data_IF_587283568827
#
_entry.id   IF_587283568827
#
_cell.length_a   1.000
_cell.length_b   1.000
_cell.length_c   1.000
_cell.angle_alpha   90.00
_cell.angle_beta   90.00
_cell.angle_gamma   90.00
#
_symmetry.space_group_name_H-M   'P 1'
#
loop_
_entity.id
_entity.type
_entity.pdbx_description
1 polymer ?
#
# COMPACT_ATOMS: atom_id res chain seq x y z
N UNK A 1 34.16 -4.21 12.70
CA UNK A 1 33.20 -3.56 11.83
C UNK A 1 32.14 -4.52 10.87
N UNK A 2 31.11 -4.68 11.68
CA UNK A 2 30.53 -5.42 10.56
C UNK A 2 29.81 -4.86 9.67
N UNK A 3 30.34 -4.60 8.34
CA UNK A 3 29.49 -4.19 7.20
C UNK A 3 27.54 -5.17 7.07
N UNK A 4 26.74 -5.07 7.45
CA UNK A 4 25.31 -5.66 7.10
C UNK A 4 25.45 -5.08 5.31
N UNK A 5 25.77 -6.69 4.56
CA UNK A 5 25.15 -6.93 3.47
C UNK A 5 23.83 -6.78 3.25
N UNK A 6 23.18 -5.75 2.79
CA UNK A 6 21.66 -5.83 2.80
C UNK A 6 21.72 -6.68 1.29
N UNK A 7 20.96 -7.49 0.75
CA UNK A 7 21.34 -8.36 -0.14
C UNK A 7 20.40 -7.62 -1.68
N UNK A 8 21.17 -7.78 -2.31
CA UNK A 8 19.98 -6.78 -3.56
C UNK A 8 18.14 -7.36 -3.15
N UNK A 9 17.74 -6.32 -3.02
CA UNK A 9 15.79 -6.30 -3.19
C UNK A 9 16.15 -6.32 -4.45
N UNK A 10 15.78 -7.32 -5.65
CA UNK A 10 14.95 -7.24 -6.36
C UNK A 10 14.03 -6.98 -6.34
N UNK A 11 13.68 -5.96 -7.13
CA UNK A 11 12.31 -5.59 -7.57
C UNK A 11 11.32 -5.68 -9.07
N UNK A 12 10.69 -6.07 -9.05
CA UNK A 12 10.17 -6.77 -10.23
C UNK A 12 8.84 -6.08 -10.32
N UNK A 13 8.60 -5.13 -11.49
CA UNK A 13 7.26 -4.23 -11.71
C UNK A 13 5.96 -5.49 -11.86
N UNK A 14 4.83 -5.37 -11.41
CA UNK A 14 3.74 -6.40 -11.96
C UNK A 14 2.87 -5.68 -12.85
N UNK A 15 2.58 -4.59 -12.45
CA UNK A 15 1.94 -3.36 -13.45
C UNK A 15 2.05 -2.03 -13.07
N UNK A 16 1.89 -1.00 -13.83
CA UNK A 16 1.81 0.07 -13.84
C UNK A 16 0.92 0.93 -14.52
N UNK A 17 -0.14 1.89 -13.93
CA UNK A 17 -1.56 2.47 -14.51
C UNK A 17 -1.15 3.57 -13.97
N UNK A 18 -1.53 4.46 -15.47
CA UNK A 18 -1.86 6.05 -15.19
C UNK A 18 -3.69 6.14 -14.09
N UNK A 19 -2.94 7.57 -12.82
CA UNK A 19 -4.51 7.53 -12.31
C UNK A 19 -4.75 8.88 -12.37
N UNK A 20 -5.94 9.00 -13.00
CA UNK A 20 -6.37 11.01 -13.21
C UNK A 20 -6.84 11.50 -11.86
N UNK A 21 -6.37 10.41 -10.87
CA UNK A 21 -6.66 10.87 -9.40
C UNK A 21 -6.66 10.16 -8.11
N UNK A 22 -5.92 10.82 -7.33
CA UNK A 22 -5.38 9.97 -5.85
C UNK A 22 -6.43 11.09 -4.95
N UNK A 23 -6.91 9.90 -3.81
CA UNK A 23 -7.02 10.42 -2.65
C UNK A 23 -7.07 9.84 -1.38
N UNK A 24 -6.84 10.52 -0.50
CA UNK A 24 -6.67 10.12 1.06
C UNK A 24 -6.48 11.07 1.76
N UNK A 25 -6.76 10.03 2.89
CA UNK A 25 -7.43 10.58 4.18
C UNK A 25 -7.10 9.69 5.77
N UNK A 26 -6.51 10.23 6.57
CA UNK A 26 -6.04 9.32 7.90
C UNK A 26 -6.90 9.97 9.08
N UNK A 27 -7.79 8.76 9.37
CA UNK A 27 -8.38 9.58 10.85
C UNK A 27 -8.45 8.17 11.69
N UNK A 28 -8.67 8.36 13.19
CA UNK A 28 -8.99 7.87 13.97
C UNK A 28 -9.74 6.93 13.84
N UNK A 29 -9.65 5.56 14.73
CA UNK A 29 -10.23 3.87 14.30
C UNK A 29 -11.88 4.62 14.97
N UNK A 30 -12.12 5.48 15.49
CA UNK A 30 -13.72 5.07 15.78
C UNK A 30 -14.25 6.75 15.22
N UNK A 31 -13.73 6.88 14.43
CA UNK A 31 -13.62 8.41 13.90
C UNK A 31 -15.56 7.69 12.76
N UNK A 32 -16.77 8.38 13.31
CA UNK A 32 -17.98 8.06 12.92
C UNK A 32 -18.75 9.53 12.17
N UNK A 33 -17.23 10.39 11.76
CA UNK A 33 -18.02 11.89 10.72
C UNK A 33 -17.82 11.63 9.10
N UNK A 34 -18.42 12.30 8.12
CA UNK A 34 -17.60 12.94 7.10
C UNK A 34 -16.04 12.79 7.09
N UNK A 35 -15.59 12.34 6.10
CA UNK A 35 -14.06 12.46 5.87
C UNK A 35 -13.55 13.88 5.32
N UNK A 36 -12.10 13.77 5.45
CA UNK A 36 -11.59 15.31 5.20
C UNK A 36 -10.95 14.69 3.88
N UNK A 37 -11.40 14.18 2.77
CA UNK A 37 -10.48 13.51 1.63
C UNK A 37 -9.59 15.11 1.52
N UNK A 38 -7.99 14.45 0.99
CA UNK A 38 -7.08 15.27 0.80
C UNK A 38 -7.12 14.64 -1.03
N UNK A 39 -7.00 15.81 -1.92
CA UNK A 39 -7.17 15.05 -3.45
C UNK A 39 -5.88 15.68 -4.55
N UNK A 40 -4.86 14.65 -5.22
CA UNK A 40 -4.40 15.26 -6.14
C UNK A 40 -4.58 14.63 -7.22
N UNK A 41 -4.65 15.69 -8.26
CA UNK A 41 -5.01 15.56 -9.68
C UNK A 41 -4.20 14.83 -10.14
N UNK A 42 -4.26 14.23 -10.90
CA UNK A 42 -3.25 13.37 -12.10
C UNK A 42 -3.62 14.23 -13.41
N UNK A 43 -2.38 14.84 -13.94
CA UNK A 43 -2.02 15.44 -14.93
C UNK A 43 -1.21 14.54 -16.13
N UNK A 44 -1.08 13.24 -16.05
CA UNK A 44 -0.48 12.47 -16.65
C UNK A 44 0.90 12.13 -16.37
N UNK A 45 1.17 12.64 -14.66
CA UNK A 45 2.13 12.94 -13.75
C UNK A 45 2.19 11.72 -12.63
N UNK A 46 0.72 11.43 -12.31
CA UNK A 46 0.55 10.68 -11.33
C UNK A 46 0.40 9.02 -11.54
N UNK A 47 0.95 8.21 -11.28
CA UNK A 47 1.32 6.37 -11.56
C UNK A 47 1.11 5.80 -10.15
N UNK A 48 -0.09 5.05 -10.34
CA UNK A 48 0.50 3.67 -9.45
C UNK A 48 0.90 2.49 -9.79
N UNK A 49 2.03 1.98 -9.07
CA UNK A 49 2.65 0.82 -9.63
C UNK A 49 2.53 -0.19 -8.64
N UNK A 50 2.24 -1.29 -9.01
CA UNK A 50 2.44 -2.79 -8.04
C UNK A 50 3.73 -3.04 -8.51
N UNK A 51 4.67 -4.05 -7.48
CA UNK A 51 5.67 -4.48 -7.30
C UNK A 51 5.77 -5.64 -6.58
N UNK A 52 6.73 -6.53 -7.19
CA UNK A 52 6.89 -7.58 -6.28
C UNK A 52 8.49 -7.44 -5.80
N UNK A 53 8.72 -7.29 -4.53
CA UNK A 53 10.11 -7.29 -3.77
C UNK A 53 10.68 -8.66 -3.47
N UNK A 54 11.50 -8.88 -3.84
CA UNK A 54 11.73 -10.32 -3.68
C UNK A 54 12.83 -9.67 -1.92
N UNK A 55 12.60 -10.57 -1.05
CA UNK A 55 13.37 -10.49 0.00
C UNK A 55 14.13 -11.38 0.44
N UNK A 56 15.65 -11.38 0.10
CA UNK A 56 16.17 -12.04 0.67
C UNK A 56 16.87 -12.81 1.91
N UNK A 57 16.18 -14.46 1.74
CA UNK A 57 16.22 -15.65 2.84
C UNK A 57 14.42 -15.91 2.97
N UNK A 58 13.43 -15.12 2.15
CA UNK A 58 12.40 -15.18 2.49
C UNK A 58 11.81 -16.07 1.26
N UNK A 59 11.44 -17.03 1.30
CA UNK A 59 10.89 -17.82 -0.10
C UNK A 59 9.43 -17.18 -0.92
N UNK A 60 8.88 -16.09 0.16
CA UNK A 60 7.98 -15.47 -0.42
C UNK A 60 8.26 -14.25 -0.93
N UNK A 61 8.06 -13.61 -2.33
CA UNK A 61 8.45 -11.89 -2.90
C UNK A 61 7.00 -11.09 -2.22
N UNK A 62 7.25 -10.15 -2.16
CA UNK A 62 6.40 -9.27 -1.19
C UNK A 62 5.40 -8.04 -2.20
N UNK A 63 4.45 -8.36 -2.65
CA UNK A 63 3.78 -7.37 -3.17
C UNK A 63 3.29 -6.13 -2.38
N UNK A 64 3.71 -5.15 -3.46
CA UNK A 64 3.90 -3.38 -2.99
C UNK A 64 3.11 -2.55 -3.73
N UNK A 65 1.96 -1.70 -3.38
CA UNK A 65 1.58 -0.54 -3.93
C UNK A 65 1.61 0.59 -3.81
N UNK A 66 2.64 1.18 -5.05
CA UNK A 66 3.04 2.86 -4.76
C UNK A 66 2.09 3.74 -5.75
N UNK A 67 2.02 5.05 -4.71
CA UNK A 67 1.58 5.77 -5.86
C UNK A 67 2.38 6.90 -5.63
N UNK A 68 2.89 7.26 -7.01
CA UNK A 68 3.86 8.53 -7.22
C UNK A 68 3.44 9.53 -8.14
N UNK A 69 3.90 10.46 -7.95
CA UNK A 69 4.11 12.01 -8.85
C UNK A 69 5.33 12.36 -9.30
N UNK A 70 5.72 12.01 -10.30
CA UNK A 70 7.41 12.32 -10.75
C UNK A 70 7.86 11.51 -10.35
N UNK A 71 9.07 11.90 -9.22
CA UNK A 71 9.70 11.31 -8.05
C UNK A 71 8.83 11.47 -6.95
N UNK A 72 8.34 11.93 -6.60
CA UNK A 72 7.48 11.78 -5.23
C UNK A 72 6.78 10.28 -5.16
N UNK A 73 7.05 10.22 -4.10
CA UNK A 73 6.22 9.19 -3.46
C UNK A 73 5.09 9.56 -2.65
N UNK A 74 4.00 9.37 -2.94
CA UNK A 74 2.87 9.59 -2.21
C UNK A 74 2.38 8.61 -1.48
N UNK A 75 2.13 7.65 -1.55
CA UNK A 75 2.30 6.00 -0.93
C UNK A 75 2.64 5.34 -1.46
N UNK A 76 3.07 4.11 -0.13
CA UNK A 76 3.84 2.42 -0.48
C UNK A 76 3.12 1.79 1.04
N UNK A 77 2.79 0.88 -0.05
CA UNK A 77 1.62 -0.01 0.61
C UNK A 77 2.28 -1.18 0.57
N UNK A 78 2.36 -2.25 1.45
CA UNK A 78 2.95 -3.62 1.55
C UNK A 78 1.54 -4.60 1.60
N UNK A 79 0.76 -4.58 0.69
CA UNK A 79 -0.20 -5.41 0.70
C UNK A 79 0.12 -6.59 0.93
N UNK A 80 1.13 -7.74 1.15
CA UNK A 80 1.74 -8.96 1.64
C UNK A 80 1.47 -9.06 3.54
N UNK A 81 1.69 -8.01 4.04
CA UNK A 81 1.56 -7.90 5.43
C UNK A 81 0.38 -7.70 6.06
N UNK A 82 -0.79 -7.25 5.10
CA UNK A 82 -2.02 -7.32 5.21
C UNK A 82 -2.70 -8.63 5.59
N UNK A 83 -2.70 -9.12 4.21
CA UNK A 83 -3.26 -10.35 3.82
C UNK A 83 -2.67 -11.70 4.75
N UNK A 84 -0.93 -11.67 5.35
CA UNK A 84 -1.17 -11.90 6.52
C UNK A 84 -1.54 -12.11 7.56
N UNK A 85 -1.83 -10.74 7.98
CA UNK A 85 -2.94 -10.22 9.36
C UNK A 85 -4.73 -10.90 9.43
N UNK A 86 -4.76 -10.80 7.90
CA UNK A 86 -5.99 -10.91 7.73
C UNK A 86 -5.94 -12.75 7.93
N UNK A 87 -5.19 -13.42 7.39
CA UNK A 87 -5.15 -15.18 7.48
C UNK A 87 -5.22 -15.42 9.40
N UNK A 88 -4.36 -14.50 10.04
CA UNK A 88 -3.96 -14.50 11.40
C UNK A 88 -4.87 -14.97 11.87
N UNK A 89 -5.84 -13.90 12.30
CA UNK A 89 -7.13 -12.84 12.85
C UNK A 89 -8.27 -12.89 12.58
N UNK A 90 -8.32 -14.83 12.23
CA UNK A 90 -9.89 -15.37 11.69
C UNK A 90 -11.17 -15.27 13.11
N UNK A 91 -10.65 -14.79 14.75
CA UNK A 91 -11.58 -15.10 15.13
C UNK A 91 -12.47 -13.11 15.43
N UNK A 92 -13.38 -13.17 15.04
CA UNK A 92 -14.44 -12.34 14.75
C UNK A 92 -14.24 -11.05 15.01
N UNK A 93 -13.03 -10.72 14.53
CA UNK A 93 -12.77 -8.85 14.90
C UNK A 93 -12.98 -8.61 13.56
N UNK A 94 -13.06 -7.56 13.20
CA UNK A 94 -13.96 -6.71 12.01
C UNK A 94 -12.06 -6.50 11.43
N UNK A 95 -11.63 -6.53 9.70
CA UNK A 95 -10.81 -7.02 9.28
C UNK A 95 -10.36 -5.55 9.87
N UNK A 96 -8.77 -5.16 9.51
CA UNK A 96 -8.04 -3.70 9.84
C UNK A 96 -7.84 -3.63 8.73
N UNK A 97 -7.84 -4.27 7.29
CA UNK A 97 -7.54 -4.33 6.15
C UNK A 97 -8.74 -4.45 5.56
N UNK A 98 -9.11 -3.65 4.29
CA UNK A 98 -10.40 -3.35 3.17
C UNK A 98 -10.01 -2.91 2.22
N UNK A 99 -9.90 -3.84 1.21
CA UNK A 99 -10.13 -3.50 -0.71
C UNK A 99 -11.51 -3.07 -1.20
N UNK A 100 -11.59 -1.85 -1.55
CA UNK A 100 -13.06 -1.97 -2.60
C UNK A 100 -12.69 -1.44 -4.19
N UNK A 101 -12.81 -2.73 -4.63
CA UNK A 101 -12.62 -2.28 -6.50
C UNK A 101 -14.35 -1.84 -7.04
N UNK A 102 -14.32 -0.65 -7.34
CA UNK A 102 -15.20 -0.19 -8.36
C UNK A 102 -15.11 0.52 -9.40
N UNK A 103 -14.18 -0.47 -10.74
CA UNK A 103 -13.95 0.05 -11.70
C UNK A 103 -14.49 1.43 -12.39
N UNK A 104 -13.84 2.81 -12.65
CA UNK A 104 -12.15 2.44 -12.43
C UNK A 104 -11.29 2.48 -11.15
N UNK A 105 -12.01 2.70 -10.12
CA UNK A 105 -11.62 2.92 -9.09
C UNK A 105 -10.96 1.82 -7.76
N UNK A 106 -9.97 1.94 -7.20
CA UNK A 106 -9.44 1.50 -6.32
C UNK A 106 -9.51 2.19 -4.87
N UNK A 107 -10.05 1.64 -3.85
CA UNK A 107 -9.69 2.35 -2.63
C UNK A 107 -9.29 0.86 -1.76
N UNK A 108 -8.12 1.46 -0.71
CA UNK A 108 -7.94 0.87 0.39
C UNK A 108 -7.80 1.00 1.65
N UNK A 109 -8.09 0.68 2.70
CA UNK A 109 -8.21 1.17 3.79
C UNK A 109 -7.16 0.20 4.93
N UNK A 110 -6.68 0.71 5.91
CA UNK A 110 -5.11 -0.17 6.20
C UNK A 110 -4.87 1.19 7.93
N UNK A 111 -4.48 0.42 9.11
CA UNK A 111 -4.29 1.16 10.22
C UNK A 111 -2.92 1.91 9.87
N UNK A 112 -2.71 2.71 9.93
CA UNK A 112 -1.83 3.98 9.98
C UNK A 112 -1.22 3.86 11.48
N UNK A 113 0.06 3.38 11.16
CA UNK A 113 1.35 3.15 12.10
C UNK A 113 0.92 1.91 13.32
N UNK A 114 1.83 0.63 13.09
CA UNK A 114 2.09 -0.13 14.56
C UNK A 114 3.26 -0.94 13.90
N UNK A 115 4.01 -0.46 14.06
CA UNK A 115 5.48 -0.71 13.62
C UNK A 115 6.23 -0.51 15.38
N UNK A 116 6.09 -2.27 16.29
CA UNK A 116 7.22 -2.18 17.31
C UNK A 116 6.87 -3.80 17.00
#
# INVERSE_FOLDING_TARGET
MYRSSQAPQDFSQLTRLPLAKFSFTTTSLGHNGPLNWSHVIGNGDLIGTFEKRSVAGSGSGRVILRISRELDILEDIDLTDFVREMNTNQSRQKPSFAVIVKPPCLAVKYPSGNTY
#
